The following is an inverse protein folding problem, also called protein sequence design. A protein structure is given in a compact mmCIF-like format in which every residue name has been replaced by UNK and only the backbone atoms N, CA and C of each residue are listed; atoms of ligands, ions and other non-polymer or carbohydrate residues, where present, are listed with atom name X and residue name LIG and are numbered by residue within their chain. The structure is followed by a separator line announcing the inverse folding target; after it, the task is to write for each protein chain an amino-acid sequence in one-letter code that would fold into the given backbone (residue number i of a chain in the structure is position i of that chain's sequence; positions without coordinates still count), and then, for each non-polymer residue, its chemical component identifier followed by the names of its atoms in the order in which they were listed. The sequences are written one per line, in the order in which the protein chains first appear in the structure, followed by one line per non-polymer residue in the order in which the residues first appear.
data_IF_911395636156
#
_entry.id   IF_911395636156
#
_cell.length_a   1.000
_cell.length_b   1.000
_cell.length_c   1.000
_cell.angle_alpha   90.00
_cell.angle_beta   90.00
_cell.angle_gamma   90.00
#
_symmetry.space_group_name_H-M   'P 1'
#
loop_
_entity.id
_entity.type
_entity.pdbx_description
1 polymer ?
#
# COMPACT_ATOMS: atom_id res chain seq x y z
N UNK A 1 11.58 -9.97 -11.34
CA UNK A 1 9.70 -9.67 -11.55
C UNK A 1 9.28 -9.25 -10.00
N UNK A 2 9.32 -8.15 -10.12
CA UNK A 2 8.74 -7.56 -9.15
C UNK A 2 7.17 -7.39 -8.43
N UNK A 3 7.44 -7.78 -7.21
CA UNK A 3 5.76 -8.28 -6.56
C UNK A 3 5.21 -6.99 -6.30
N UNK A 4 3.92 -6.69 -6.83
CA UNK A 4 3.05 -5.54 -6.36
C UNK A 4 2.10 -6.23 -5.33
N UNK A 5 2.01 -5.45 -4.45
CA UNK A 5 0.21 -5.52 -3.99
C UNK A 5 -0.43 -4.54 -3.82
N UNK A 6 -1.65 -4.78 -4.38
CA UNK A 6 -2.44 -3.78 -5.32
C UNK A 6 -4.21 -3.95 -4.74
N UNK A 7 -4.74 -3.09 -4.09
CA UNK A 7 -5.77 -3.27 -3.96
C UNK A 7 -7.12 -1.98 -4.69
N UNK A 8 -8.11 -1.80 -5.14
CA UNK A 8 -8.97 -1.36 -5.27
C UNK A 8 -9.91 -0.83 -4.12
N UNK A 9 -9.87 0.71 -4.01
CA UNK A 9 -10.55 1.26 -2.91
C UNK A 9 -11.08 1.80 -3.24
N UNK A 10 -12.55 2.62 -2.26
CA UNK A 10 -13.08 3.88 -2.51
C UNK A 10 -12.65 4.83 -0.76
N UNK A 11 -12.17 5.97 -1.35
CA UNK A 11 -11.53 6.95 -0.41
C UNK A 11 -12.19 8.26 -0.52
N UNK A 12 -12.61 8.43 0.48
CA UNK A 12 -13.43 9.95 0.90
C UNK A 12 -15.22 9.95 -0.55
N UNK A 13 -15.22 8.20 -0.94
CA UNK A 13 -16.20 8.15 -1.56
C UNK A 13 -15.97 8.20 -3.45
N UNK A 14 -14.32 8.53 -3.42
CA UNK A 14 -13.78 8.35 -4.69
C UNK A 14 -12.92 7.38 -4.90
N UNK A 15 -13.60 6.31 -5.71
CA UNK A 15 -12.64 5.50 -6.68
C UNK A 15 -11.07 5.88 -6.45
N UNK A 16 -10.16 5.10 -5.77
CA UNK A 16 -8.87 4.50 -6.00
C UNK A 16 -8.49 3.28 -5.86
N UNK A 17 -6.92 3.41 -5.65
CA UNK A 17 -5.73 2.15 -5.50
C UNK A 17 -5.05 2.89 -4.37
N UNK A 18 -4.91 1.47 -4.13
CA UNK A 18 -3.94 1.48 -3.22
C UNK A 18 -2.45 0.23 -3.48
N UNK A 19 -1.52 0.73 -3.54
CA UNK A 19 -0.47 -0.05 -4.39
C UNK A 19 0.66 -0.08 -2.73
N UNK A 20 1.37 -1.37 -3.09
CA UNK A 20 2.78 -1.51 -2.13
C UNK A 20 3.53 -2.32 -3.44
N UNK A 21 4.66 -1.45 -3.87
CA UNK A 21 6.11 -2.54 -4.51
C UNK A 21 7.12 -2.54 -3.58
N UNK A 22 6.93 -3.92 -3.98
CA UNK A 22 8.18 -4.58 -2.99
C UNK A 22 9.38 -4.95 -4.01
N UNK A 23 9.87 -4.97 -3.35
CA UNK A 23 11.41 -5.21 -4.49
C UNK A 23 11.99 -6.31 -4.66
N UNK A 24 12.74 -5.90 -5.95
CA UNK A 24 12.92 -7.44 -6.72
C UNK A 24 13.76 -8.24 -6.61
N UNK A 25 14.93 -8.04 -6.12
CA UNK A 25 15.89 -9.26 -6.02
C UNK A 25 16.52 -8.49 -4.77
N UNK A 26 17.21 -7.57 -3.86
CA UNK A 26 17.82 -7.53 -3.27
C UNK A 26 16.93 -6.45 -1.75
N UNK A 27 17.43 -7.18 -1.06
CA UNK A 27 17.13 -6.49 0.55
C UNK A 27 17.35 -4.44 0.60
N UNK A 28 17.90 -3.94 -0.69
CA UNK A 28 18.27 -2.88 -1.09
C UNK A 28 17.51 -2.29 -1.71
N UNK A 29 16.64 -3.24 -2.66
CA UNK A 29 15.83 -2.33 -3.99
C UNK A 29 14.70 -1.59 -3.82
N UNK A 30 14.42 -0.50 -3.89
CA UNK A 30 13.45 0.57 -3.22
C UNK A 30 12.10 0.35 -3.05
N UNK A 31 11.80 0.17 -1.90
CA UNK A 31 9.80 -0.53 -1.94
C UNK A 31 9.12 1.17 -1.80
N UNK A 32 7.96 1.03 -2.46
CA UNK A 32 7.12 2.24 -2.30
C UNK A 32 5.88 1.97 -1.88
N UNK A 33 5.06 2.77 -1.35
CA UNK A 33 3.91 2.83 -1.19
C UNK A 33 3.11 4.21 -2.34
N UNK A 34 2.08 3.77 -3.13
CA UNK A 34 1.56 4.60 -4.10
C UNK A 34 -0.66 4.72 -3.23
N UNK A 35 -1.21 5.53 -3.78
CA UNK A 35 -2.21 5.55 -3.55
C UNK A 35 -3.58 6.68 -5.00
N UNK A 36 -3.67 5.57 -5.75
CA UNK A 36 -4.09 6.15 -7.07
C UNK A 36 -3.07 6.47 -8.02
N UNK A 37 -2.94 8.11 -8.45
CA UNK A 37 -2.15 8.43 -9.61
C UNK A 37 -1.45 9.81 -8.59
N UNK A 38 -1.37 9.33 -7.40
CA UNK A 38 -0.28 10.29 -6.41
C UNK A 38 1.04 9.90 -6.92
N UNK A 39 1.89 10.79 -6.43
CA UNK A 39 3.53 10.33 -6.36
C UNK A 39 3.91 8.78 -5.48
N UNK A 40 4.73 8.38 -5.76
CA UNK A 40 5.44 7.29 -5.09
C UNK A 40 6.07 7.92 -3.78
N UNK A 41 5.47 7.09 -2.58
CA UNK A 41 6.32 7.96 -1.21
C UNK A 41 7.16 6.07 -1.22
N UNK A 42 8.76 6.37 -1.03
CA UNK A 42 9.21 5.57 -1.11
C UNK A 42 9.40 5.21 0.34
N UNK A 43 10.37 4.12 0.58
CA UNK A 43 10.63 3.76 2.16
C UNK A 43 11.37 2.51 1.96
N UNK A 44 12.33 3.21 3.17
CA UNK A 44 13.35 1.52 3.34
C UNK A 44 12.56 0.39 3.70
N UNK A 45 12.77 -0.70 3.44
CA UNK A 45 13.08 -2.19 4.03
C UNK A 45 13.64 -2.28 4.71
N UNK A 46 13.28 -2.30 6.41
CA UNK A 46 14.54 -3.10 6.92
C UNK A 46 14.39 -4.39 7.33
N UNK A 47 13.39 -5.20 6.56
CA UNK A 47 12.91 -6.67 7.06
C UNK A 47 13.43 -7.31 5.56
N UNK A 48 13.37 -8.86 6.00
CA UNK A 48 14.06 -9.98 4.83
C UNK A 48 12.99 -10.59 4.44
N UNK A 49 11.87 -10.04 4.61
CA UNK A 49 10.89 -11.09 4.30
C UNK A 49 9.61 -10.43 3.26
N UNK A 50 8.81 -10.85 2.32
CA UNK A 50 7.89 -10.29 1.82
C UNK A 50 6.77 -9.97 2.59
N UNK A 51 6.55 -10.40 3.76
CA UNK A 51 5.28 -9.85 4.22
C UNK A 51 5.34 -8.99 5.62
N UNK A 52 6.32 -8.69 5.97
CA UNK A 52 7.27 -7.48 6.98
C UNK A 52 6.99 -6.43 5.93
N UNK A 53 7.45 -6.40 4.95
CA UNK A 53 7.68 -5.40 3.58
C UNK A 53 5.91 -4.76 3.55
N UNK A 54 5.12 -5.92 3.14
CA UNK A 54 3.83 -5.53 3.44
C UNK A 54 3.28 -5.11 4.23
N UNK A 55 3.24 -5.13 5.69
CA UNK A 55 2.88 -4.76 6.96
C UNK A 55 3.31 -3.65 7.08
N UNK A 56 4.41 -3.44 6.61
CA UNK A 56 5.50 -2.09 6.84
C UNK A 56 4.43 -0.91 5.61
N UNK A 57 4.27 -1.58 4.88
CA UNK A 57 3.65 -0.49 3.65
C UNK A 57 2.28 -0.13 3.61
N UNK A 58 1.56 -1.46 4.90
CA UNK A 58 0.14 -1.01 5.04
C UNK A 58 0.18 -0.39 6.18
N UNK A 59 0.87 0.05 7.26
CA UNK A 59 1.30 0.52 8.26
C UNK A 59 1.41 2.22 7.34
N UNK A 60 2.22 2.66 6.65
CA UNK A 60 2.70 3.55 6.11
C UNK A 60 1.50 4.23 5.18
N UNK A 61 0.58 3.18 4.44
CA UNK A 61 -0.71 3.19 4.19
C UNK A 61 -1.87 3.68 5.25
N UNK A 62 -1.98 2.71 6.27
CA UNK A 62 -2.79 3.48 7.39
C UNK A 62 -2.73 4.78 7.81
N UNK A 63 -1.47 4.93 8.19
CA UNK A 63 -1.20 6.38 8.66
C UNK A 63 -1.70 7.88 7.81
N UNK A 64 -1.53 7.03 6.29
CA UNK A 64 -2.01 8.34 4.66
C UNK A 64 -3.15 8.51 5.12
N UNK A 65 -4.03 7.35 5.33
CA UNK A 65 -5.20 7.29 4.99
C UNK A 65 -5.69 7.43 6.43
N UNK A 66 -5.39 8.06 7.87
CA UNK A 66 -6.07 7.88 9.22
C UNK A 66 -6.55 9.30 8.30
N UNK A 67 -7.95 9.34 9.31
CA UNK A 67 -9.39 10.33 8.90
C UNK A 67 -10.25 10.13 7.76
N UNK A 68 -9.60 9.35 6.93
CA UNK A 68 -10.48 9.38 5.61
C UNK A 68 -11.33 7.76 5.59
N UNK A 69 -12.60 8.18 4.91
CA UNK A 69 -13.82 6.79 4.72
C UNK A 69 -12.70 6.11 3.90
N UNK A 70 -12.41 4.59 4.35
CA UNK A 70 -11.88 3.61 3.15
C UNK A 70 -12.60 2.44 2.78
N UNK A 71 -13.72 2.16 2.11
CA UNK A 71 -14.33 0.94 1.38
C UNK A 71 -14.09 0.32 0.40
N UNK A 72 -13.99 -0.92 0.31
CA UNK A 72 -14.24 -1.38 -0.78
C UNK A 72 -14.79 -1.18 -1.71
N UNK A 73 -14.73 -1.13 -3.24
CA UNK A 73 -15.78 -0.77 -4.64
C UNK A 73 -17.04 -1.86 -4.14
N UNK A 74 -17.77 -2.64 -3.26
CA UNK A 74 -19.01 -2.99 -2.73
C UNK A 74 -19.55 -2.25 -1.69
N UNK A 75 -18.91 -1.23 -1.38
CA UNK A 75 -19.35 -0.73 -0.27
C UNK A 75 -19.09 -0.82 1.57
N UNK A 76 -18.86 -2.36 1.53
CA UNK A 76 -17.94 -2.62 2.90
C UNK A 76 -16.60 -2.13 3.48
N UNK A 77 -17.02 -1.95 4.78
CA UNK A 77 -15.60 -0.77 4.89
C UNK A 77 -13.88 -2.05 4.81
N UNK A 78 -13.29 -0.87 4.54
CA UNK A 78 -12.00 -1.59 4.00
C UNK A 78 -11.40 -2.52 4.84
N UNK A 79 -11.37 -3.77 5.35
CA UNK A 79 -9.77 -4.78 6.15
C UNK A 79 -8.96 -4.40 5.29
N UNK A 80 -7.90 -4.58 6.54
CA UNK A 80 -6.35 -4.03 6.11
C UNK A 80 -5.65 -5.76 5.82
N UNK A 81 -6.39 -6.76 6.07
CA UNK A 81 -6.05 -8.17 6.05
C UNK A 81 -5.58 -8.82 4.95
#
# INVERSE_FOLDING_TARGET
MSIRWIRNVIIDGEKSTIEIQLGDRRIGDKCYTRIGTATEKYFDNMMDTRDDIVAQGVDILKKTLEGKALTYPDGRDYDWQ
#
